data_IF_780980492370
#
_entry.id   IF_780980492370
#
_cell.length_a   1.000
_cell.length_b   1.000
_cell.length_c   1.000
_cell.angle_alpha   90.00
_cell.angle_beta   90.00
_cell.angle_gamma   90.00
#
_symmetry.space_group_name_H-M   'P 1'
#
loop_
_entity.id
_entity.type
_entity.pdbx_description
1 polymer ?
#
# COMPACT_ATOMS: atom_id res chain seq x y z
N UNK A 1 33.10 5.04 10.63
CA UNK A 1 34.02 4.58 9.56
C UNK A 1 33.40 3.45 9.65
N UNK A 2 32.53 2.67 8.67
CA UNK A 2 32.41 1.32 7.70
C UNK A 2 31.71 0.90 6.78
N UNK A 3 32.48 1.21 5.74
CA UNK A 3 31.96 1.02 4.45
C UNK A 3 32.30 -0.53 4.08
N UNK A 4 31.55 -1.24 3.90
CA UNK A 4 31.53 -2.51 2.71
C UNK A 4 29.83 -2.87 3.16
N UNK A 5 29.24 -2.95 1.80
CA UNK A 5 28.59 -4.30 1.30
C UNK A 5 27.95 -3.61 -0.04
N UNK A 6 28.42 -2.94 -0.96
CA UNK A 6 27.63 -2.54 -2.04
C UNK A 6 27.83 -3.41 -3.42
N UNK A 7 28.77 -4.38 -3.43
CA UNK A 7 29.23 -5.05 -4.58
C UNK A 7 28.58 -6.36 -4.79
N UNK A 8 27.95 -6.85 -3.79
CA UNK A 8 27.59 -8.51 -4.45
C UNK A 8 25.95 -8.55 -5.15
N UNK A 9 25.50 -7.45 -5.40
CA UNK A 9 24.36 -7.62 -6.29
C UNK A 9 24.46 -7.23 -7.57
N UNK A 10 25.64 -6.46 -7.88
CA UNK A 10 25.58 -6.33 -9.16
C UNK A 10 25.03 -7.66 -10.57
N UNK A 11 25.80 -8.78 -9.91
CA UNK A 11 24.82 -9.58 -11.04
C UNK A 11 23.64 -10.24 -11.07
N UNK A 12 22.77 -9.67 -10.07
CA UNK A 12 21.23 -10.06 -10.07
C UNK A 12 20.58 -8.85 -10.29
N UNK A 13 21.10 -7.40 -10.33
CA UNK A 13 20.59 -6.33 -10.96
C UNK A 13 20.83 -6.59 -12.50
N UNK A 14 21.89 -6.86 -13.04
CA UNK A 14 21.81 -7.26 -14.90
C UNK A 14 21.03 -8.07 -14.97
N UNK A 15 21.30 -9.43 -14.57
CA UNK A 15 20.06 -10.47 -15.08
C UNK A 15 18.42 -10.18 -14.89
N UNK A 16 17.74 -9.37 -13.52
CA UNK A 16 16.92 -8.07 -14.17
C UNK A 16 16.46 -7.61 -14.81
N UNK A 17 17.50 -6.78 -15.79
CA UNK A 17 17.71 -6.20 -16.83
C UNK A 17 17.40 -6.48 -17.86
N UNK A 18 18.19 -7.75 -18.06
CA UNK A 18 18.02 -9.00 -18.88
C UNK A 18 16.78 -9.35 -19.11
N UNK A 19 15.82 -9.88 -18.29
CA UNK A 19 14.52 -10.35 -18.00
C UNK A 19 13.64 -8.88 -18.28
N UNK A 20 13.93 -7.95 -17.77
CA UNK A 20 12.98 -6.93 -18.12
C UNK A 20 12.99 -6.57 -19.87
N UNK A 21 14.20 -6.64 -20.29
CA UNK A 21 14.51 -6.13 -21.91
C UNK A 21 13.81 -7.37 -22.53
N UNK A 22 14.33 -8.58 -22.17
CA UNK A 22 13.31 -9.97 -23.04
C UNK A 22 12.01 -9.46 -22.58
N UNK A 23 11.76 -9.42 -21.41
CA UNK A 23 9.79 -9.33 -21.18
C UNK A 23 9.06 -8.11 -21.93
N UNK A 24 10.12 -7.09 -22.42
CA UNK A 24 9.49 -6.15 -22.89
C UNK A 24 9.33 -6.36 -24.66
N UNK A 25 10.76 -7.17 -25.03
CA UNK A 25 10.53 -7.58 -26.30
C UNK A 25 9.91 -8.90 -27.28
N UNK A 26 9.11 -9.54 -26.01
CA UNK A 26 8.37 -10.57 -25.95
C UNK A 26 7.11 -10.14 -25.74
N UNK A 27 6.49 -8.72 -25.52
CA UNK A 27 5.29 -8.06 -25.14
C UNK A 27 4.93 -8.58 -26.99
N UNK A 28 3.74 -9.36 -27.28
CA UNK A 28 2.99 -9.66 -28.85
C UNK A 28 2.70 -8.51 -29.16
N UNK A 29 3.32 -8.49 -30.57
CA UNK A 29 2.37 -7.04 -31.77
C UNK A 29 1.16 -7.06 -31.40
N UNK A 30 0.72 -7.33 -30.16
CA UNK A 30 -1.16 -7.54 -30.47
C UNK A 30 -1.16 -6.14 -31.12
N UNK A 31 -1.92 -6.04 -32.72
CA UNK A 31 -2.41 -4.85 -33.17
C UNK A 31 -3.43 -4.05 -32.20
N UNK A 32 -3.17 -3.14 -31.86
CA UNK A 32 -4.59 -2.73 -31.04
C UNK A 32 -5.63 -2.51 -31.73
N UNK A 33 -6.90 -2.15 -31.55
CA UNK A 33 -7.98 -1.83 -32.00
C UNK A 33 -7.88 -0.94 -32.04
N UNK A 34 -7.65 -0.56 -33.51
CA UNK A 34 -7.74 1.13 -34.27
C UNK A 34 -9.17 1.58 -34.71
N UNK A 35 -9.26 3.07 -34.60
CA UNK A 35 -10.74 3.70 -34.28
C UNK A 35 -11.70 3.16 -35.24
N UNK A 36 -11.10 2.85 -36.67
CA UNK A 36 -12.25 1.82 -37.33
C UNK A 36 -13.22 1.02 -36.44
N UNK A 37 -12.16 0.06 -35.65
CA UNK A 37 -12.79 -0.53 -34.83
C UNK A 37 -13.67 -0.71 -33.90
N UNK A 38 -13.77 0.24 -33.12
CA UNK A 38 -14.28 1.72 -31.85
C UNK A 38 -15.74 1.61 -32.50
N UNK A 39 -15.59 2.10 -33.92
CA UNK A 39 -16.70 2.80 -34.52
C UNK A 39 -18.15 1.65 -34.93
N UNK A 40 -17.26 0.30 -35.47
CA UNK A 40 -18.15 -0.83 -35.81
C UNK A 40 -18.75 -1.43 -34.38
N UNK A 41 -17.86 -1.36 -33.25
CA UNK A 41 -18.19 -2.10 -32.27
C UNK A 41 -19.40 -0.86 -31.23
N UNK A 42 -19.30 0.10 -31.54
CA UNK A 42 -19.67 1.47 -31.21
C UNK A 42 -21.59 1.71 -31.90
N UNK A 43 -21.59 1.30 -33.23
CA UNK A 43 -22.60 0.75 -33.38
C UNK A 43 -23.61 -0.77 -33.55
N UNK A 44 -22.68 -1.38 -33.40
CA UNK A 44 -23.11 -3.02 -33.13
C UNK A 44 -23.86 -2.50 -31.52
N UNK A 45 -22.86 -2.56 -30.55
CA UNK A 45 -23.72 -1.88 -29.09
C UNK A 45 -24.98 -0.91 -29.14
N UNK A 46 -25.18 -0.16 -30.27
CA UNK A 46 -26.26 0.96 -30.44
C UNK A 46 -27.45 0.66 -31.23
N UNK A 47 -27.21 -0.69 -32.17
CA UNK A 47 -28.03 -1.41 -32.27
C UNK A 47 -28.88 -2.54 -31.76
N UNK A 48 -27.86 -3.22 -31.11
CA UNK A 48 -28.61 -4.52 -29.92
C UNK A 48 -29.37 -4.05 -28.89
N UNK A 49 -28.77 -2.54 -28.51
CA UNK A 49 -29.83 -2.07 -27.85
C UNK A 49 -31.10 -1.16 -27.93
N UNK A 50 -30.93 -0.96 -29.18
CA UNK A 50 -31.89 -0.44 -29.84
C UNK A 50 -33.49 -1.50 -30.37
N UNK A 51 -32.96 -2.46 -30.92
CA UNK A 51 -33.32 -3.46 -31.73
C UNK A 51 -33.67 -5.11 -31.36
N UNK A 52 -32.81 -5.12 -30.14
CA UNK A 52 -32.27 -6.31 -29.59
C UNK A 52 -31.60 -7.19 -29.38
N UNK A 53 -31.13 -8.04 -28.76
CA UNK A 53 -30.45 -9.48 -29.10
C UNK A 53 -30.18 -9.89 -30.29
N UNK A 54 -29.31 -10.14 -31.74
CA UNK A 54 -29.04 -11.15 -32.69
C UNK A 54 -29.10 -10.34 -33.21
N UNK A 55 -29.68 -8.80 -33.59
CA UNK A 55 -29.85 -7.79 -35.04
C UNK A 55 -28.07 -7.36 -35.65
N UNK A 56 -28.11 -7.98 -36.68
CA UNK A 56 -26.79 -7.81 -37.44
C UNK A 56 -27.38 -6.68 -38.21
N UNK A 57 -26.36 -5.95 -39.02
CA UNK A 57 -26.29 -4.60 -39.94
C UNK A 57 -27.05 -5.39 -41.10
N UNK A 58 -26.96 -6.46 -41.66
CA UNK A 58 -27.35 -7.24 -42.59
C UNK A 58 -28.66 -7.59 -42.62
N UNK A 59 -29.01 -8.11 -41.08
CA UNK A 59 -30.55 -8.52 -41.10
C UNK A 59 -31.17 -6.86 -40.97
N UNK A 60 -30.79 -6.35 -40.27
CA UNK A 60 -31.18 -5.05 -40.20
C UNK A 60 -31.29 -3.92 -41.52
N UNK A 61 -31.00 -4.22 -42.06
CA UNK A 61 -30.64 -3.55 -43.83
C UNK A 61 -31.69 -4.77 -44.42
N UNK A 62 -32.28 -5.79 -44.28
CA UNK A 62 -33.02 -6.40 -44.83
C UNK A 62 -31.82 -7.29 -46.24
N UNK A 63 -30.16 -7.17 -46.35
CA UNK A 63 -30.06 -7.79 -47.18
C UNK A 63 -29.10 -9.26 -46.51
N UNK A 64 -29.03 -10.13 -47.46
CA UNK A 64 -27.72 -11.01 -47.13
C UNK A 64 -26.70 -10.71 -47.15
N UNK A 65 -25.54 -11.10 -46.08
CA UNK A 65 -24.09 -10.94 -46.12
C UNK A 65 -23.43 -11.25 -47.23
N UNK A 66 -24.07 -11.66 -48.24
CA UNK A 66 -23.41 -11.80 -49.38
C UNK A 66 -23.96 -11.33 -50.77
N UNK A 67 -24.36 -9.83 -49.95
CA UNK A 67 -25.49 -8.81 -50.96
C UNK A 67 -24.20 -7.51 -51.55
N UNK A 68 -24.13 -7.61 -52.89
CA UNK A 68 -23.66 -6.69 -53.76
C UNK A 68 -23.47 -5.01 -52.91
N UNK A 69 -22.65 -4.49 -53.33
CA UNK A 69 -22.88 -2.95 -53.12
C UNK A 69 -23.85 -2.25 -53.67
N UNK A 70 -24.19 -2.93 -54.82
CA UNK A 70 -25.25 -2.09 -55.38
C UNK A 70 -26.92 -2.26 -54.80
N UNK A 71 -27.01 -3.70 -54.19
CA UNK A 71 -28.03 -4.02 -53.03
C UNK A 71 -28.05 -3.26 -51.82
N UNK A 72 -26.73 -3.06 -50.95
CA UNK A 72 -27.16 -2.19 -50.45
C UNK A 72 -27.36 -0.73 -50.38
N UNK A 73 -26.76 -0.23 -51.65
CA UNK A 73 -27.29 1.33 -51.91
C UNK A 73 -28.61 0.91 -52.14
N UNK A 74 -29.39 0.04 -52.57
CA UNK A 74 -30.74 -0.21 -52.84
C UNK A 74 -31.68 -0.08 -51.45
N UNK A 75 -30.86 -0.84 -50.92
CA UNK A 75 -31.87 -1.32 -49.18
C UNK A 75 -31.76 0.41 -48.56
N UNK A 76 -30.23 1.28 -48.04
CA UNK A 76 -30.39 2.67 -47.95
C UNK A 76 -31.31 3.14 -48.38
N UNK A 77 -31.37 3.67 -50.05
CA UNK A 77 -32.24 4.15 -50.22
C UNK A 77 -33.87 3.80 -50.08
N UNK A 78 -34.03 2.73 -49.68
CA UNK A 78 -35.75 2.64 -49.27
C UNK A 78 -36.30 2.40 -47.60
N UNK A 79 -34.80 2.64 -47.29
CA UNK A 79 -34.91 2.77 -45.33
C UNK A 79 -34.88 3.93 -45.05
N UNK A 80 -33.87 5.11 -46.04
CA UNK A 80 -33.71 6.24 -45.90
C UNK A 80 -35.18 7.38 -46.35
N UNK A 81 -35.89 6.75 -47.37
CA UNK A 81 -37.21 7.34 -47.38
C UNK A 81 -37.95 7.07 -46.02
N UNK A 82 -38.25 5.86 -45.98
CA UNK A 82 -39.00 5.58 -44.31
C UNK A 82 -38.57 6.19 -42.93
N UNK A 83 -37.11 6.63 -42.80
CA UNK A 83 -36.80 7.30 -41.72
C UNK A 83 -36.62 8.76 -41.85
N UNK A 84 -36.59 9.17 -43.28
CA UNK A 84 -36.20 10.73 -43.32
C UNK A 84 -36.73 11.95 -42.38
N UNK A 85 -35.68 12.47 -41.94
CA UNK A 85 -36.29 13.29 -40.54
C UNK A 85 -37.33 14.27 -41.08
N UNK A 86 -37.70 14.59 -42.49
CA UNK A 86 -38.84 15.40 -42.79
C UNK A 86 -40.18 15.09 -43.31
N UNK A 87 -40.16 13.32 -43.51
CA UNK A 87 -41.45 12.75 -42.90
C UNK A 87 -41.74 12.41 -41.93
N UNK A 88 -40.93 12.45 -40.86
CA UNK A 88 -41.04 12.05 -39.47
C UNK A 88 -40.59 12.90 -38.49
N UNK A 89 -41.18 13.89 -38.62
CA UNK A 89 -40.90 15.48 -37.45
C UNK A 89 -41.58 14.77 -36.20
N UNK A 90 -40.39 15.30 -35.16
CA UNK A 90 -40.78 15.13 -33.41
C UNK A 90 -41.04 14.02 -33.73
N UNK A 91 -40.14 12.34 -34.23
CA UNK A 91 -40.12 11.15 -34.19
C UNK A 91 -38.33 10.80 -33.53
N UNK A 92 -37.80 11.14 -32.45
CA UNK A 92 -36.58 11.01 -32.08
C UNK A 92 -36.05 9.73 -32.11
N UNK A 93 -37.19 8.39 -32.65
CA UNK A 93 -36.70 7.12 -32.63
C UNK A 93 -36.42 7.03 -34.18
N UNK A 94 -37.10 7.89 -35.55
CA UNK A 94 -36.97 7.78 -36.57
C UNK A 94 -35.54 8.74 -36.93
N UNK A 95 -35.28 9.60 -36.01
CA UNK A 95 -34.04 10.30 -36.25
C UNK A 95 -32.90 9.22 -35.87
N UNK A 96 -32.78 9.13 -34.72
CA UNK A 96 -31.78 7.68 -34.22
C UNK A 96 -31.75 6.71 -35.21
N UNK A 97 -32.58 6.18 -35.97
CA UNK A 97 -32.38 5.53 -37.34
C UNK A 97 -31.98 5.67 -38.37
N UNK A 98 -32.22 7.03 -38.32
CA UNK A 98 -31.50 7.65 -39.74
C UNK A 98 -30.29 7.45 -39.59
N UNK A 99 -29.53 8.32 -38.35
CA UNK A 99 -28.13 8.54 -38.10
C UNK A 99 -27.60 7.23 -38.00
N UNK A 100 -28.07 5.70 -37.37
CA UNK A 100 -27.84 4.85 -37.30
C UNK A 100 -26.94 3.97 -39.06
N UNK A 101 -28.13 4.16 -39.93
CA UNK A 101 -28.52 4.01 -41.03
C UNK A 101 -26.84 4.47 -42.15
N UNK A 102 -27.05 6.05 -41.88
CA UNK A 102 -26.06 6.64 -42.30
C UNK A 102 -24.67 5.44 -42.33
N UNK A 103 -24.35 5.41 -40.52
CA UNK A 103 -23.16 5.16 -40.17
C UNK A 103 -22.98 3.30 -41.02
N UNK A 104 -23.96 2.72 -40.43
CA UNK A 104 -23.90 1.33 -41.02
C UNK A 104 -23.54 1.18 -42.53
N UNK A 105 -24.41 2.24 -43.73
CA UNK A 105 -23.86 2.01 -45.21
C UNK A 105 -22.75 2.32 -45.57
N UNK A 106 -22.27 3.47 -44.50
CA UNK A 106 -20.74 3.78 -44.57
C UNK A 106 -19.81 2.61 -44.81
N UNK A 107 -19.96 1.91 -43.24
CA UNK A 107 -19.26 0.94 -42.91
C UNK A 107 -19.40 -0.46 -44.16
N UNK A 108 -20.52 -0.82 -44.49
CA UNK A 108 -20.62 -1.55 -45.35
C UNK A 108 -20.34 -1.44 -46.85
N UNK A 109 -20.27 -0.05 -47.28
CA UNK A 109 -19.90 0.30 -48.37
C UNK A 109 -18.34 0.21 -48.70
N UNK A 110 -17.62 0.82 -47.63
CA UNK A 110 -16.18 0.62 -47.90
C UNK A 110 -15.67 -0.82 -48.08
N UNK A 111 -15.23 -1.22 -48.96
CA UNK A 111 -14.55 -2.81 -48.74
C UNK A 111 -13.66 -3.07 -47.61
N UNK A 112 -13.19 -2.05 -47.06
CA UNK A 112 -12.35 -2.20 -45.74
C UNK A 112 -12.74 -2.69 -44.62
N UNK A 113 -13.91 -1.36 -43.96
CA UNK A 113 -14.62 -1.48 -43.08
C UNK A 113 -15.36 -2.73 -43.39
N UNK A 114 -16.18 -3.10 -44.15
CA UNK A 114 -17.24 -4.27 -44.30
C UNK A 114 -16.38 -5.67 -43.99
N UNK A 115 -14.41 -5.22 -44.81
CA UNK A 115 -14.08 -6.77 -43.87
C UNK A 115 -14.12 -7.11 -42.75
N UNK A 116 -13.51 -5.74 -41.80
CA UNK A 116 -13.57 -5.96 -40.58
C UNK A 116 -14.78 -6.48 -40.09
N UNK A 117 -15.69 -5.65 -40.10
CA UNK A 117 -16.87 -5.99 -39.66
C UNK A 117 -17.69 -7.43 -39.93
N UNK A 118 -17.13 -8.49 -41.58
CA UNK A 118 -16.99 -9.25 -41.07
C UNK A 118 -16.35 -10.53 -40.46
N UNK A 119 -15.34 -9.85 -39.71
CA UNK A 119 -14.54 -10.39 -39.19
C UNK A 119 -15.12 -10.40 -37.93
N UNK A 120 -15.20 -9.50 -37.49
CA UNK A 120 -16.62 -9.46 -36.18
C UNK A 120 -17.76 -10.29 -35.69
N UNK A 121 -18.38 -9.95 -36.90
CA UNK A 121 -19.62 -11.10 -37.35
C UNK A 121 -19.71 -12.45 -37.03
N UNK A 122 -18.36 -12.50 -37.67
CA UNK A 122 -17.82 -14.13 -37.43
C UNK A 122 -17.23 -14.80 -36.37
N UNK A 123 -16.45 -13.96 -35.39
CA UNK A 123 -15.69 -14.07 -34.50
C UNK A 123 -16.45 -13.56 -32.79
N UNK A 124 -17.75 -13.13 -33.68
CA UNK A 124 -18.65 -12.57 -32.26
C UNK A 124 -17.78 -10.76 -31.51
N UNK A 125 -18.08 -10.00 -31.52
CA UNK A 125 -18.02 -8.52 -31.03
C UNK A 125 -17.43 -8.38 -29.64
N UNK A 126 -16.32 -7.92 -29.40
CA UNK A 126 -15.66 -7.90 -28.16
C UNK A 126 -16.66 -7.42 -26.93
N UNK A 127 -16.77 -7.53 -26.04
CA UNK A 127 -17.05 -6.12 -24.51
C UNK A 127 -16.16 -5.70 -24.68
N UNK A 128 -15.92 -4.05 -25.31
CA UNK A 128 -14.85 -3.29 -24.76
C UNK A 128 -15.17 -2.62 -24.48
N UNK A 129 -16.19 -1.87 -23.74
CA UNK A 129 -16.84 -0.89 -22.69
C UNK A 129 -16.81 -1.23 -21.79
N UNK A 130 -17.09 -0.52 -20.09
CA UNK A 130 -17.94 -1.25 -18.71
C UNK A 130 -16.27 -2.02 -18.36
N UNK A 131 -16.98 -2.28 -17.15
CA UNK A 131 -16.24 -3.73 -16.39
C UNK A 131 -16.41 -4.46 -16.62
N UNK A 132 -17.08 -5.06 -17.66
CA UNK A 132 -17.18 -6.02 -18.41
C UNK A 132 -16.07 -6.48 -19.10
N UNK A 133 -15.56 -5.76 -20.22
CA UNK A 133 -13.95 -5.85 -20.50
C UNK A 133 -13.00 -5.80 -19.82
N UNK A 134 -13.17 -5.15 -19.04
CA UNK A 134 -12.12 -5.80 -17.57
C UNK A 134 -11.99 -8.02 -17.12
N UNK A 135 -13.46 -7.88 -16.47
CA UNK A 135 -13.95 -8.99 -16.51
C UNK A 135 -13.59 -10.48 -17.36
N UNK A 136 -13.70 -10.01 -18.68
CA UNK A 136 -13.61 -11.07 -19.71
C UNK A 136 -12.34 -11.37 -20.15
N UNK A 137 -10.86 -10.49 -19.94
CA UNK A 137 -9.80 -10.72 -20.15
C UNK A 137 -9.29 -11.11 -19.02
N UNK A 138 -9.53 -10.58 -17.92
CA UNK A 138 -8.84 -10.44 -16.62
C UNK A 138 -9.70 -11.51 -15.90
N UNK A 139 -9.98 -12.59 -16.14
CA UNK A 139 -11.30 -13.56 -14.80
C UNK A 139 -10.37 -13.45 -13.97
N UNK A 140 -10.90 -12.23 -12.50
CA UNK A 140 -9.62 -12.11 -11.69
C UNK A 140 -10.16 -13.54 -10.64
N UNK A 141 -9.32 -14.30 -10.32
CA UNK A 141 -9.31 -15.62 -9.55
C UNK A 141 -9.17 -14.76 -8.16
N UNK A 142 -9.23 -15.68 -6.61
CA UNK A 142 -9.43 -15.23 -5.65
C UNK A 142 -8.08 -14.79 -5.51
N UNK A 143 -7.26 -14.98 -5.83
CA UNK A 143 -5.50 -14.90 -5.93
C UNK A 143 -5.64 -13.25 -5.80
N UNK A 144 -5.73 -12.75 -7.25
CA UNK A 144 -5.54 -11.30 -7.55
C UNK A 144 -7.01 -10.46 -6.62
N UNK A 145 -8.17 -11.26 -6.40
CA UNK A 145 -8.62 -10.43 -5.09
C UNK A 145 -8.00 -10.26 -4.23
N UNK A 146 -7.80 -10.91 -3.55
CA UNK A 146 -6.62 -11.32 -2.29
C UNK A 146 -5.63 -9.80 -2.26
N UNK A 147 -4.73 -9.83 -3.69
CA UNK A 147 -3.35 -9.18 -3.76
C UNK A 147 -3.85 -7.52 -3.59
N UNK A 148 -5.47 -7.24 -4.40
CA UNK A 148 -5.59 -6.20 -4.13
C UNK A 148 -5.87 -5.87 -2.90
N UNK A 149 -7.24 -6.34 -2.07
CA UNK A 149 -7.31 -6.23 -1.15
C UNK A 149 -6.03 -5.60 -0.40
N UNK A 150 -5.22 -6.50 -0.06
CA UNK A 150 -4.01 -6.73 0.74
C UNK A 150 -3.34 -5.22 0.23
N UNK A 151 -2.97 -5.09 -0.99
CA UNK A 151 -2.64 -3.37 -0.79
C UNK A 151 -3.30 -2.56 -0.67
N UNK A 152 -4.32 -2.75 -0.75
CA UNK A 152 -6.02 -1.27 -0.44
C UNK A 152 -5.42 -1.68 1.30
N UNK A 153 -5.38 -2.07 1.79
CA UNK A 153 -5.43 -2.32 3.42
C UNK A 153 -3.76 -1.88 3.40
N UNK A 154 -2.53 -2.27 2.81
CA UNK A 154 -1.38 -1.56 3.24
C UNK A 154 -1.68 -0.12 3.35
N UNK A 155 -2.05 0.45 1.70
CA UNK A 155 -2.23 1.81 1.36
C UNK A 155 -2.81 2.66 2.90
N UNK A 156 -3.85 1.82 3.22
CA UNK A 156 -4.95 2.76 4.40
C UNK A 156 -3.70 2.33 5.82
N UNK A 157 -2.92 1.45 6.23
CA UNK A 157 -1.95 1.47 7.09
C UNK A 157 -1.13 2.55 6.91
N UNK A 158 -0.68 3.01 5.88
CA UNK A 158 0.35 3.78 5.73
C UNK A 158 -0.21 4.98 6.07
N UNK A 159 -1.43 5.27 4.98
CA UNK A 159 -2.30 6.66 5.55
C UNK A 159 -2.23 6.87 6.96
N UNK A 160 -2.97 5.79 7.59
CA UNK A 160 -3.22 6.31 8.93
C UNK A 160 -1.90 6.49 9.82
N UNK A 161 -0.86 5.47 9.61
CA UNK A 161 0.59 5.50 10.20
C UNK A 161 0.82 7.33 10.17
N UNK A 162 0.63 7.51 8.75
CA UNK A 162 1.35 9.34 8.49
C UNK A 162 0.53 10.06 9.33
N UNK A 163 -1.00 9.73 9.28
CA UNK A 163 -2.19 10.47 9.80
C UNK A 163 -1.66 10.79 11.96
N UNK A 164 -1.22 9.50 12.23
CA UNK A 164 -0.70 9.43 13.55
C UNK A 164 0.59 10.38 13.78
N UNK A 165 1.82 9.92 12.76
CA UNK A 165 2.73 10.55 12.77
C UNK A 165 2.65 11.87 13.26
N UNK A 166 1.97 12.88 11.73
CA UNK A 166 1.49 14.13 12.01
C UNK A 166 0.99 14.69 13.46
N UNK A 167 0.18 13.81 13.71
CA UNK A 167 -1.15 14.17 14.98
C UNK A 167 0.30 14.35 16.28
N UNK A 168 0.85 13.35 16.51
CA UNK A 168 1.44 12.84 17.78
C UNK A 168 2.68 14.07 18.06
N UNK A 169 3.37 14.13 16.72
CA UNK A 169 4.60 15.15 16.40
C UNK A 169 3.87 16.85 16.52
N UNK A 170 2.63 16.99 16.38
CA UNK A 170 2.06 18.39 16.47
C UNK A 170 1.74 18.32 17.98
N UNK A 171 1.35 17.46 18.79
CA UNK A 171 0.77 17.65 20.46
C UNK A 171 2.36 17.49 20.96
N UNK A 172 3.28 16.63 20.64
CA UNK A 172 4.49 17.19 21.17
C UNK A 172 4.79 18.61 21.71
N UNK A 173 4.48 19.14 20.07
CA UNK A 173 5.64 20.71 19.66
C UNK A 173 4.53 21.38 20.35
N UNK A 174 3.27 21.33 20.60
CA UNK A 174 2.05 22.12 21.37
C UNK A 174 2.33 22.36 22.54
N UNK A 175 2.88 20.97 23.07
CA UNK A 175 2.59 20.55 24.59
C UNK A 175 3.96 21.50 24.83
N UNK A 176 5.08 21.38 24.31
CA UNK A 176 6.65 22.02 24.52
C UNK A 176 6.24 23.96 23.71
N UNK A 177 5.48 24.34 22.98
CA UNK A 177 5.00 25.74 23.20
C UNK A 177 4.04 26.20 24.45
N UNK A 178 3.40 25.53 25.03
CA UNK A 178 2.87 25.54 26.86
C UNK A 178 3.48 25.79 27.45
N UNK A 179 4.56 24.66 27.16
CA UNK A 179 5.80 24.41 28.77
C UNK A 179 6.65 26.45 28.57
N UNK A 180 7.02 26.32 27.68
CA UNK A 180 7.85 27.87 26.76
C UNK A 180 6.53 29.14 27.47
N UNK A 181 5.81 29.45 27.15
CA UNK A 181 4.90 30.32 27.57
C UNK A 181 4.37 30.61 28.88
N UNK A 182 4.04 29.41 29.77
CA UNK A 182 4.45 29.34 31.01
C UNK A 182 5.17 30.14 31.55
N UNK A 183 6.72 29.29 31.07
CA UNK A 183 7.79 29.96 31.72
C UNK A 183 8.32 31.29 31.27
N UNK A 184 7.72 31.98 30.46
CA UNK A 184 8.03 33.19 30.27
C UNK A 184 7.39 33.75 31.10
N UNK A 185 6.21 33.55 31.51
CA UNK A 185 4.72 34.37 32.44
C UNK A 185 5.47 33.99 33.50
N UNK A 186 5.93 33.29 34.19
CA UNK A 186 6.35 33.38 35.40
C UNK A 186 7.72 33.93 35.67
N UNK A 187 8.21 34.27 34.69
CA UNK A 187 9.97 34.69 34.67
C UNK A 187 9.83 35.69 35.15
N UNK A 188 10.89 36.14 36.17
CA UNK A 188 11.32 37.50 36.73
C UNK A 188 11.39 38.78 36.31
N UNK A 189 10.26 39.94 35.99
CA UNK A 189 10.49 41.33 35.37
C UNK A 189 11.97 41.87 35.19
N UNK A 190 12.56 41.99 33.78
CA UNK A 190 14.09 42.64 34.01
C UNK A 190 14.70 41.65 33.44
N UNK A 191 14.71 40.45 33.63
CA UNK A 191 15.73 38.91 32.58
C UNK A 191 15.42 38.70 31.61
N UNK A 192 16.04 38.25 30.84
CA UNK A 192 15.83 37.13 29.81
C UNK A 192 15.36 36.25 30.02
N UNK A 193 14.02 35.59 29.49
CA UNK A 193 14.18 34.04 29.43
C UNK A 193 14.90 33.30 29.09
N UNK A 194 15.79 32.85 30.15
CA UNK A 194 16.76 31.00 30.28
C UNK A 194 15.23 30.34 29.79
N UNK A 195 16.21 29.12 29.19
CA UNK A 195 15.74 27.84 29.31
C UNK A 195 15.61 27.23 30.20
N UNK A 196 14.77 26.31 30.98
CA UNK A 196 14.77 26.04 32.03
C UNK A 196 13.58 25.45 32.64
N UNK A 197 13.65 25.40 34.41
CA UNK A 197 12.17 24.61 34.84
C UNK A 197 10.63 25.71 34.44
N UNK A 198 9.58 24.86 34.21
CA UNK A 198 8.19 25.19 33.68
C UNK A 198 7.43 24.37 34.64
N UNK A 199 6.49 24.80 34.89
CA UNK A 199 5.17 23.91 35.47
C UNK A 199 4.12 23.63 34.33
N UNK A 200 3.51 22.25 33.99
CA UNK A 200 2.26 22.45 33.11
C UNK A 200 1.38 21.51 33.99
N UNK A 201 -0.31 22.33 33.91
CA UNK A 201 -0.81 21.63 34.27
C UNK A 201 -1.62 20.72 33.10
N UNK A 202 -1.60 19.19 33.65
CA UNK A 202 -1.92 18.32 32.79
C UNK A 202 -2.98 17.86 33.51
N UNK A 203 -4.34 18.08 33.23
CA UNK A 203 -5.68 17.41 33.79
C UNK A 203 -5.41 18.06 34.91
N UNK A 204 -5.47 17.31 36.40
CA UNK A 204 -6.05 17.96 37.74
C UNK A 204 -4.53 17.83 38.91
N UNK A 205 -3.43 17.92 37.61
CA UNK A 205 -2.23 17.36 38.03
C UNK A 205 -0.75 18.89 37.48
N UNK A 206 -0.23 19.55 38.31
CA UNK A 206 0.57 20.41 38.09
C UNK A 206 2.58 19.14 37.96
N UNK A 207 2.55 18.88 36.84
CA UNK A 207 3.88 18.42 36.60
C UNK A 207 4.81 19.32 36.32
N UNK A 208 5.91 19.10 37.23
CA UNK A 208 7.39 19.93 36.94
C UNK A 208 7.92 19.58 35.54
N UNK A 209 8.24 20.73 34.79
CA UNK A 209 8.92 19.95 33.12
C UNK A 209 10.24 20.89 33.11
N UNK A 210 10.87 20.15 32.43
CA UNK A 210 11.57 21.23 32.28
C UNK A 210 12.67 21.64 30.94
N UNK A 211 12.56 23.05 30.06
CA UNK A 211 12.53 22.81 28.67
C UNK A 211 13.64 22.81 28.59
N UNK A 212 14.08 21.74 27.48
CA UNK A 212 15.39 21.66 27.05
C UNK A 212 15.84 22.49 25.95
N UNK A 213 15.00 22.17 24.86
CA UNK A 213 15.05 22.91 23.40
C UNK A 213 13.85 23.34 22.61
N UNK A 214 13.99 23.36 21.67
CA UNK A 214 12.11 23.84 20.82
C UNK A 214 11.74 22.73 20.49
N UNK A 215 12.48 21.31 20.51
CA UNK A 215 12.05 19.92 19.99
C UNK A 215 11.68 19.20 21.05
N UNK A 216 12.59 19.85 22.52
CA UNK A 216 12.78 18.43 23.70
C UNK A 216 12.47 19.06 25.06
N UNK A 217 11.47 18.62 25.88
CA UNK A 217 11.39 18.46 27.12
C UNK A 217 11.22 17.52 28.09
N UNK A 218 11.68 17.27 29.28
CA UNK A 218 11.32 16.53 30.30
C UNK A 218 10.30 16.81 31.22
N UNK A 219 9.96 16.14 31.12
CA UNK A 219 8.57 16.40 32.06
C UNK A 219 8.82 14.96 33.23
N UNK A 220 8.35 15.48 34.71
CA UNK A 220 8.95 14.98 35.61
C UNK A 220 7.13 14.59 36.75
N UNK A 221 6.31 13.45 36.33
CA UNK A 221 5.38 13.09 37.05
C UNK A 221 4.99 12.98 38.44
N UNK A 222 5.51 13.15 38.68
CA UNK A 222 5.66 12.44 40.37
C UNK A 222 6.62 13.29 40.98
N UNK A 223 6.64 14.22 42.15
CA UNK A 223 7.78 14.57 42.82
C UNK A 223 9.07 13.72 43.66
N UNK A 224 8.45 12.38 43.93
CA UNK A 224 8.98 11.75 44.98
C UNK A 224 10.23 10.16 44.29
N UNK A 225 9.23 9.86 43.07
CA UNK A 225 10.12 8.68 42.48
C UNK A 225 10.11 8.36 41.07
N UNK A 226 9.42 9.64 40.73
CA UNK A 226 9.08 9.22 39.15
C UNK A 226 10.51 9.38 37.91
N UNK A 227 11.19 8.30 37.08
CA UNK A 227 11.58 8.70 36.41
C UNK A 227 11.64 9.72 35.07
N UNK A 228 12.13 10.60 35.19
CA UNK A 228 11.79 11.37 33.66
C UNK A 228 11.39 10.89 32.85
N UNK A 229 10.52 11.71 31.50
CA UNK A 229 9.64 11.30 30.71
C UNK A 229 10.47 12.49 29.94
N UNK A 230 10.98 11.60 29.09
CA UNK A 230 12.08 12.43 27.79
C UNK A 230 10.80 12.50 26.54
N UNK A 231 10.72 13.61 25.84
CA UNK A 231 9.91 13.84 25.31
C UNK A 231 10.26 14.92 24.01
N UNK A 232 10.78 13.63 23.29
CA UNK A 232 11.23 14.80 22.05
C UNK A 232 10.78 14.79 20.50
N UNK A 233 10.10 15.46 20.10
CA UNK A 233 9.31 15.77 19.12
C UNK A 233 10.11 15.04 17.50
N UNK A 234 11.19 14.34 18.21
CA UNK A 234 12.30 13.88 16.65
C UNK A 234 12.21 12.54 16.62
N UNK A 235 12.10 11.90 17.98
CA UNK A 235 11.69 10.35 18.33
C UNK A 235 10.69 10.16 17.61
N UNK A 236 9.24 10.76 17.89
CA UNK A 236 8.62 10.47 16.74
C UNK A 236 8.88 9.46 15.77
N UNK A 237 8.65 8.21 15.65
CA UNK A 237 8.84 6.93 14.33
C UNK A 237 8.28 7.44 13.27
N UNK A 238 8.68 7.72 11.76
CA UNK A 238 7.99 8.02 10.85
C UNK A 238 7.62 6.30 10.42
N UNK A 239 6.78 6.61 9.55
CA UNK A 239 5.53 5.67 8.89
C UNK A 239 6.70 5.30 7.56
N UNK A 240 7.60 4.27 8.09
CA UNK A 240 8.52 3.52 7.06
C UNK A 240 7.65 2.06 6.21
N UNK A 241 7.55 1.82 5.08
CA UNK A 241 7.47 0.81 3.98
C UNK A 241 7.95 -0.28 5.09
N UNK A 242 8.65 -0.59 5.67
CA UNK A 242 8.99 -1.84 6.19
C UNK A 242 8.22 -2.15 7.53
N UNK A 243 7.17 -0.99 7.99
CA UNK A 243 6.56 -1.53 9.14
C UNK A 243 5.19 -2.16 8.74
N UNK A 244 4.94 -2.01 7.21
CA UNK A 244 3.56 -2.42 6.90
C UNK A 244 3.53 -3.81 7.11
N UNK A 245 2.51 -4.10 7.54
CA UNK A 245 1.34 -5.78 7.82
C UNK A 245 2.11 -6.49 6.80
N UNK A 246 2.48 -6.56 5.22
CA UNK A 246 2.85 -6.91 4.10
C UNK A 246 3.88 -7.42 4.42
N UNK A 247 5.13 -6.39 4.34
CA UNK A 247 6.40 -6.74 5.15
C UNK A 247 6.66 -7.11 6.54
N UNK A 248 6.50 -6.48 7.29
CA UNK A 248 6.42 -7.09 8.91
C UNK A 248 6.24 -8.48 8.94
N UNK A 249 5.07 -8.67 8.56
CA UNK A 249 4.84 -10.06 8.72
C UNK A 249 5.47 -11.28 8.44
N UNK A 250 5.32 -11.28 7.54
CA UNK A 250 6.68 -12.34 6.56
C UNK A 250 7.93 -12.24 7.06
N UNK A 251 8.47 -10.91 7.40
CA UNK A 251 9.78 -11.05 8.21
C UNK A 251 9.35 -11.56 9.53
N UNK A 252 8.53 -11.34 10.18
CA UNK A 252 8.26 -11.92 11.88
C UNK A 252 8.32 -13.34 11.47
N UNK A 253 7.62 -13.62 10.81
CA UNK A 253 7.07 -15.17 10.09
C UNK A 253 8.31 -16.24 9.96
N UNK A 254 8.92 -15.65 8.84
CA UNK A 254 10.41 -15.91 9.00
C UNK A 254 11.30 -15.94 9.90
N UNK A 255 11.93 -15.10 10.33
CA UNK A 255 12.46 -14.89 11.53
C UNK A 255 11.99 -16.00 12.80
N UNK A 256 11.07 -16.27 13.24
CA UNK A 256 10.55 -17.08 13.93
C UNK A 256 10.99 -18.65 13.55
N UNK A 257 10.40 -18.89 12.10
CA UNK A 257 11.11 -19.56 11.61
C UNK A 257 12.57 -20.38 11.51
N UNK A 258 13.21 -19.00 11.45
CA UNK A 258 14.65 -19.42 11.65
C UNK A 258 15.51 -19.39 12.58
N UNK A 259 15.20 -18.73 13.83
CA UNK A 259 15.42 -19.11 15.18
C UNK A 259 16.49 -17.86 15.34
N UNK A 260 16.31 -16.85 14.14
CA UNK A 260 17.45 -15.49 14.62
C UNK A 260 16.82 -14.79 15.85
N UNK A 261 17.48 -15.07 16.62
CA UNK A 261 17.14 -14.26 18.16
C UNK A 261 17.74 -12.69 17.66
N UNK A 262 16.89 -11.64 17.94
CA UNK A 262 17.48 -10.26 17.46
C UNK A 262 18.12 -10.21 18.45
N UNK A 263 19.76 -9.52 18.47
CA UNK A 263 20.44 -9.07 19.38
C UNK A 263 19.95 -7.95 19.33
N UNK A 264 19.30 -7.83 20.95
CA UNK A 264 19.44 -6.83 21.61
C UNK A 264 20.84 -6.07 22.08
N UNK A 265 21.30 -5.05 21.79
CA UNK A 265 22.77 -4.71 22.16
C UNK A 265 22.08 -3.89 23.62
N UNK A 266 22.19 -4.79 24.47
CA UNK A 266 23.18 -3.98 26.20
C UNK A 266 24.30 -3.18 25.92
N UNK A 267 24.00 -1.88 25.86
CA UNK A 267 25.24 -1.10 26.40
C UNK A 267 25.42 -1.28 27.78
N UNK A 268 26.27 -2.13 28.58
CA UNK A 268 26.86 -2.56 29.48
C UNK A 268 27.79 -0.83 29.75
N UNK A 269 27.38 0.16 30.18
CA UNK A 269 28.22 1.42 30.80
C UNK A 269 29.29 0.27 31.72
N UNK A 270 30.49 0.16 31.29
CA UNK A 270 31.62 0.37 32.57
C UNK A 270 32.23 1.62 32.77
N UNK A 271 32.27 1.89 34.17
CA UNK A 271 32.65 2.89 34.55
C UNK A 271 34.48 2.68 34.75
N UNK A 272 34.80 4.06 34.17
CA UNK A 272 36.52 4.06 34.06
C UNK A 272 36.59 4.51 35.73
N UNK A 273 37.58 3.35 36.45
CA UNK A 273 38.34 3.74 37.27
C UNK A 273 40.13 3.90 36.99
N UNK A 274 40.24 4.81 36.64
CA UNK A 274 41.97 5.16 36.22
C UNK A 274 43.00 5.25 37.35
N UNK A 275 43.65 4.75 37.65
CA UNK A 275 45.24 5.13 38.09
C UNK A 275 45.28 5.09 39.59
N UNK A 276 46.10 3.38 39.96
CA UNK A 276 47.18 4.04 40.56
C UNK A 276 48.79 3.41 40.02
N UNK A 277 49.94 3.96 40.31
CA UNK A 277 51.27 3.63 40.18
C UNK A 277 52.09 2.46 40.18
N UNK A 278 52.83 1.91 39.40
CA UNK A 278 54.31 1.74 39.31
C UNK A 278 55.21 0.81 40.32
N UNK A 279 55.13 -0.48 39.24
CA UNK A 279 56.46 -0.71 39.33
C UNK A 279 57.13 -2.19 40.10
N UNK A 280 58.00 -2.83 38.97
CA UNK A 280 58.82 -4.05 39.35
C UNK A 280 58.77 -5.73 40.09
N UNK A 281 58.37 -6.44 39.09
CA UNK A 281 59.31 -7.47 39.03
C UNK A 281 58.84 -8.92 39.59
N UNK A 282 59.05 -10.27 38.28
CA UNK A 282 59.08 -11.40 38.36
C UNK A 282 59.24 -12.16 40.13
N UNK A 283 58.84 -13.30 39.76
CA UNK A 283 59.45 -14.59 40.17
C UNK A 283 58.63 -15.46 40.27
N UNK A 284 59.07 -16.62 39.19
CA UNK A 284 59.08 -17.70 39.65
C UNK A 284 57.62 -19.01 39.15
N UNK A 285 57.29 -19.27 37.97
CA UNK A 285 56.43 -20.88 37.91
C UNK A 285 57.04 -21.79 38.96
N UNK A 286 57.08 -23.07 39.34
CA UNK A 286 55.70 -23.80 38.60
C UNK A 286 54.86 -24.92 39.10
N UNK A 287 54.29 -25.60 37.76
CA UNK A 287 53.44 -27.30 38.34
C UNK A 287 51.95 -27.13 38.56
N UNK A 288 51.36 -26.93 37.67
CA UNK A 288 50.54 -28.32 37.35
C UNK A 288 51.00 -29.99 37.68
N UNK A 289 50.40 -30.69 37.89
CA UNK A 289 49.39 -31.42 36.59
C UNK A 289 48.33 -32.09 37.16
N UNK A 290 47.69 -32.13 35.79
CA UNK A 290 46.91 -33.34 35.19
C UNK A 290 46.18 -33.84 35.85
N UNK A 291 44.72 -34.27 35.06
CA UNK A 291 43.70 -35.51 34.84
C UNK A 291 43.28 -36.14 35.26
N UNK A 292 42.07 -36.33 35.42
CA UNK A 292 41.06 -37.52 35.11
C UNK A 292 39.85 -37.13 34.92
N UNK A 293 39.67 -37.59 33.75
CA UNK A 293 37.97 -37.81 33.76
C UNK A 293 37.68 -39.03 33.89
N UNK A 294 36.22 -38.75 34.36
CA UNK A 294 34.93 -40.06 33.81
C UNK A 294 33.95 -40.33 35.11
N UNK A 295 32.71 -40.54 34.81
CA UNK A 295 31.64 -41.53 34.77
C UNK A 295 30.17 -40.60 35.48
N UNK A 296 29.42 -40.67 35.15
CA UNK A 296 27.66 -40.93 35.32
C UNK A 296 27.15 -41.84 36.20
N UNK A 297 26.30 -40.85 37.02
CA UNK A 297 24.48 -41.43 37.01
C UNK A 297 24.04 -40.35 37.58
N UNK A 298 22.75 -40.54 36.98
CA UNK A 298 21.52 -39.61 37.55
C UNK A 298 21.00 -40.39 38.89
N UNK A 299 19.87 -39.45 39.70
CA UNK A 299 18.33 -39.27 39.88
C UNK A 299 18.86 -38.51 40.69
N UNK A 300 17.21 -37.10 40.60
CA UNK A 300 16.65 -36.49 41.87
C UNK A 300 15.87 -35.72 41.34
N UNK A 301 14.52 -36.43 41.37
CA UNK A 301 13.66 -35.97 40.56
C UNK A 301 12.37 -35.02 41.40
N UNK A 302 12.14 -34.04 40.91
CA UNK A 302 11.38 -32.95 41.68
C UNK A 302 10.44 -32.65 40.23
N UNK A 303 9.09 -33.04 40.18
CA UNK A 303 7.65 -32.34 39.71
C UNK A 303 7.22 -31.64 40.78
N UNK A 304 6.54 -30.09 40.38
CA UNK A 304 5.63 -29.76 40.71
C UNK A 304 5.03 -28.80 39.77
N UNK A 305 3.66 -28.82 39.03
CA UNK A 305 2.53 -28.57 38.82
C UNK A 305 2.56 -27.57 38.68
N UNK A 306 1.61 -27.45 38.10
CA UNK A 306 1.40 -25.79 37.28
C UNK A 306 0.01 -25.21 38.49
N UNK A 307 0.04 -23.85 39.00
CA UNK A 307 -1.14 -22.68 39.27
C UNK A 307 -1.34 -22.31 38.54
N UNK A 308 -3.05 -22.04 37.83
CA UNK A 308 -3.64 -21.30 37.48
C UNK A 308 -4.77 -20.16 38.32
N UNK A 309 -5.13 -19.19 38.46
CA UNK A 309 -5.42 -18.35 38.74
C UNK A 309 -5.53 -16.99 38.70
N UNK A 310 -6.82 -16.65 38.40
CA UNK A 310 -7.85 -15.89 38.01
C UNK A 310 -8.23 -14.45 37.56
N UNK A 311 -8.78 -14.22 36.55
CA UNK A 311 -9.22 -12.95 36.46
C UNK A 311 -10.71 -12.05 37.87
N UNK A 312 -10.17 -10.96 38.02
CA UNK A 312 -11.60 -10.41 38.77
C UNK A 312 -11.39 -9.27 38.42
N UNK A 313 -12.97 -9.37 38.29
CA UNK A 313 -14.08 -7.98 37.57
C UNK A 313 -15.26 -7.73 38.64
N UNK A 314 -14.90 -6.20 38.72
CA UNK A 314 -16.13 -5.49 39.16
C UNK A 314 -16.49 -4.84 40.71
N UNK A 315 -16.26 -3.63 40.80
CA UNK A 315 -17.32 -2.98 41.84
C UNK A 315 -18.71 -2.96 41.55
N UNK A 316 -19.60 -2.47 42.50
CA UNK A 316 -19.50 -1.53 43.28
C UNK A 316 -20.32 -1.59 44.76
N UNK A 317 -20.15 -1.10 45.93
CA UNK A 317 -21.06 -0.37 46.89
C UNK A 317 -21.10 -0.61 47.64
N UNK A 318 -21.74 -0.13 48.97
CA UNK A 318 -22.49 0.00 49.92
C UNK A 318 -22.54 0.74 50.39
N UNK A 319 -23.62 1.79 50.84
CA UNK A 319 -24.04 3.30 52.11
C UNK A 319 -23.34 4.50 51.80
#
# INVERSE_FOLDING_TARGET
>A
MTRVSFLKNQGILGLLLIIMVVLSTMVPNVKAWTEADFEIFDIVDALEKAEGKNTNFYNWLGVPATASQADISKAYRKLSLKWHPDKNQGDPKAKERFTRLGVIVTILRDPTSRERYNFFYKNGVPRWRGTGYLYSRFRPGLGTVIVVLTLIAAGMQYIAGQINYRQEKKKILEFIANARTQMIQDAPKGRAPTMGRSYIEVGQRHMRCEVKSDTAIVVYPDERSGEPIHLDAEWVTEPTFDSLFIVAWPKRLFNKITGKKELIVEEDEEVEEEQNEKVDSAVESPKAPAKKALRKRATGEKVNVVGAKVGGRRRPTKV
#
